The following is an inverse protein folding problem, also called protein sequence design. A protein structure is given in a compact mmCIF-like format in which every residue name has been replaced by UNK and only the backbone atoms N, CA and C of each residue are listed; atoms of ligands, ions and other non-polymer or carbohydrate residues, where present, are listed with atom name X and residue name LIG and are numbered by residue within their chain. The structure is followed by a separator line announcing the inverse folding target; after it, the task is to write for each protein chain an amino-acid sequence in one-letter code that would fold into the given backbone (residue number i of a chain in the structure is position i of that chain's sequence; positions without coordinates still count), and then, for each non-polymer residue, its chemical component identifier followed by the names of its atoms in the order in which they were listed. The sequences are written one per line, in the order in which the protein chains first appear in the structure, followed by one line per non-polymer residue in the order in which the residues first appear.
data_IF_869938662164
#
_entry.id   IF_869938662164
#
_cell.length_a   1.000
_cell.length_b   1.000
_cell.length_c   1.000
_cell.angle_alpha   90.00
_cell.angle_beta   90.00
_cell.angle_gamma   90.00
#
_symmetry.space_group_name_H-M   'P 1'
#
loop_
_entity.id
_entity.type
_entity.pdbx_description
1 polymer ?
#
# COMPACT_ATOMS: atom_id res chain seq x y z
N UNK A 1 -65.66 3.32 69.41
CA UNK A 1 -65.76 2.34 68.71
C UNK A 1 -65.24 2.92 67.33
N UNK A 2 -63.98 3.18 67.19
CA UNK A 2 -63.60 4.21 66.10
C UNK A 2 -63.43 2.76 64.68
N UNK A 3 -63.65 3.35 63.66
CA UNK A 3 -64.18 3.02 62.57
C UNK A 3 -62.42 3.30 61.89
N UNK A 4 -61.89 3.56 61.44
CA UNK A 4 -60.42 3.77 60.67
C UNK A 4 -60.14 3.27 59.02
N UNK A 5 -60.96 3.63 58.19
CA UNK A 5 -60.65 3.66 57.15
C UNK A 5 -59.32 4.18 56.55
N UNK A 6 -58.63 2.79 55.72
CA UNK A 6 -57.21 3.10 55.10
C UNK A 6 -57.91 3.34 53.89
N UNK A 7 -57.19 4.75 53.31
CA UNK A 7 -57.50 5.27 52.31
C UNK A 7 -55.96 4.67 51.33
N UNK A 8 -56.22 4.11 50.49
CA UNK A 8 -55.25 3.65 49.31
C UNK A 8 -55.13 4.34 48.14
N UNK A 9 -53.78 5.04 48.52
CA UNK A 9 -53.43 6.13 47.38
C UNK A 9 -52.81 5.78 46.30
N UNK A 10 -53.41 5.70 45.10
CA UNK A 10 -53.19 5.56 43.47
C UNK A 10 -51.96 6.14 43.04
N UNK A 11 -50.90 6.17 43.22
CA UNK A 11 -50.17 6.47 42.44
C UNK A 11 -50.15 6.30 40.81
N UNK A 12 -50.31 7.43 40.47
CA UNK A 12 -51.18 7.49 38.44
C UNK A 12 -49.72 7.82 38.03
N UNK A 13 -48.49 6.84 37.55
CA UNK A 13 -46.99 7.74 37.06
C UNK A 13 -47.36 7.95 35.42
N UNK A 14 -47.28 9.65 35.62
CA UNK A 14 -47.84 10.56 34.31
C UNK A 14 -46.04 10.22 33.79
N UNK A 15 -46.05 9.66 32.77
CA UNK A 15 -45.00 9.45 32.12
C UNK A 15 -44.68 10.74 31.20
N UNK A 16 -44.07 12.24 31.22
CA UNK A 16 -43.51 12.94 30.88
C UNK A 16 -42.96 13.01 29.65
N UNK A 17 -43.41 12.78 28.46
CA UNK A 17 -42.73 12.56 26.74
C UNK A 17 -42.36 14.20 26.85
N UNK A 18 -41.22 14.44 26.98
CA UNK A 18 -40.23 15.83 26.81
C UNK A 18 -39.65 15.50 25.31
N UNK A 19 -40.25 16.21 24.44
CA UNK A 19 -40.00 15.58 22.89
C UNK A 19 -39.27 16.96 22.63
N UNK A 20 -37.41 16.70 23.14
CA UNK A 20 -36.89 17.61 23.06
C UNK A 20 -36.67 17.71 21.15
N UNK A 21 -37.22 18.53 20.36
CA UNK A 21 -36.74 19.02 19.14
C UNK A 21 -35.81 20.21 19.06
N UNK A 22 -34.42 19.02 19.21
CA UNK A 22 -33.10 19.63 18.86
C UNK A 22 -33.31 20.04 17.24
N UNK A 23 -32.73 21.17 16.87
CA UNK A 23 -33.11 22.34 15.57
C UNK A 23 -31.76 21.44 15.44
N UNK A 24 -31.51 20.50 14.60
CA UNK A 24 -30.23 20.08 13.64
C UNK A 24 -29.93 21.25 12.89
N UNK A 25 -28.93 22.21 13.83
CA UNK A 25 -27.90 23.21 12.90
C UNK A 25 -27.05 22.32 12.08
N UNK A 26 -27.07 22.38 10.34
CA UNK A 26 -25.91 21.79 10.03
C UNK A 26 -24.70 23.13 9.89
N UNK A 27 -23.90 22.91 11.33
CA UNK A 27 -22.41 23.26 11.12
C UNK A 27 -22.40 22.50 9.89
N UNK A 28 -21.74 22.14 8.83
CA UNK A 28 -20.86 22.51 8.17
C UNK A 28 -19.21 22.63 8.08
N UNK A 29 -19.22 21.67 9.77
CA UNK A 29 -17.73 21.35 10.04
C UNK A 29 -17.01 20.53 9.15
N UNK A 30 -16.10 20.60 8.32
CA UNK A 30 -15.21 19.70 7.99
C UNK A 30 -15.27 18.74 8.87
N UNK A 31 -15.60 17.76 9.17
CA UNK A 31 -15.09 16.70 10.29
C UNK A 31 -13.57 15.89 9.17
N UNK A 32 -13.13 16.27 9.59
CA UNK A 32 -11.65 15.46 9.15
C UNK A 32 -11.35 14.38 9.92
N UNK A 33 -12.66 13.28 9.14
CA UNK A 33 -12.58 11.58 9.40
C UNK A 33 -11.31 11.05 9.83
N UNK A 34 -10.37 11.14 10.49
CA UNK A 34 -9.32 10.16 11.12
C UNK A 34 -10.12 9.14 10.88
N UNK A 35 -9.91 8.46 9.78
CA UNK A 35 -9.79 7.19 9.05
C UNK A 35 -9.31 6.32 9.41
N UNK A 36 -9.83 5.36 10.45
CA UNK A 36 -9.32 3.89 10.61
C UNK A 36 -8.80 3.37 9.48
N UNK A 37 -7.46 2.79 9.42
CA UNK A 37 -7.44 1.64 8.51
C UNK A 37 -8.43 0.86 7.90
N UNK A 38 -8.95 1.03 6.93
CA UNK A 38 -10.14 0.26 6.55
C UNK A 38 -9.88 -1.08 5.90
N UNK A 39 -10.12 -2.41 6.29
CA UNK A 39 -9.54 -3.52 5.53
C UNK A 39 -9.77 -3.60 4.31
N UNK A 40 -10.52 -2.68 3.52
CA UNK A 40 -11.24 -2.38 2.46
C UNK A 40 -10.47 -1.96 1.46
N UNK A 41 -9.22 -0.94 1.54
CA UNK A 41 -8.38 -0.46 1.08
C UNK A 41 -6.82 -0.17 1.44
N UNK A 42 -5.90 -0.54 0.49
CA UNK A 42 -4.78 -0.01 1.45
C UNK A 42 -3.57 -0.08 0.23
N UNK A 43 -2.18 0.82 0.24
CA UNK A 43 -1.44 1.14 -0.27
C UNK A 43 -0.95 -0.52 -0.16
N UNK A 44 -0.76 -0.86 -1.65
CA UNK A 44 0.03 -2.14 -1.78
C UNK A 44 1.54 -1.97 -1.75
N UNK A 45 1.77 -1.80 -2.71
CA UNK A 45 3.60 -1.03 -3.15
C UNK A 45 3.75 0.48 -3.93
N UNK A 46 4.52 1.08 -3.74
CA UNK A 46 4.84 2.11 -4.61
C UNK A 46 6.43 2.53 -5.05
N UNK A 47 6.93 2.88 -6.28
CA UNK A 47 7.87 2.83 -6.58
C UNK A 47 8.75 4.39 -7.22
N UNK A 48 9.00 4.76 -6.12
CA UNK A 48 9.54 6.21 -6.55
C UNK A 48 10.45 6.41 -7.50
N UNK A 49 10.63 7.32 -8.69
CA UNK A 49 11.74 8.23 -9.64
C UNK A 49 11.70 9.34 -9.07
N UNK A 50 13.34 9.18 -9.06
CA UNK A 50 13.62 10.85 -9.09
C UNK A 50 13.39 11.34 -10.24
N UNK A 51 12.84 12.43 -10.83
CA UNK A 51 13.37 13.15 -11.83
C UNK A 51 14.01 14.03 -11.66
N UNK A 52 14.20 15.35 -13.10
CA UNK A 52 14.94 16.48 -12.93
C UNK A 52 14.50 17.38 -11.73
N UNK A 53 14.73 18.32 -11.31
CA UNK A 53 14.36 19.66 -10.45
C UNK A 53 13.76 19.19 -9.27
N UNK A 54 14.08 18.14 -8.88
CA UNK A 54 13.95 17.62 -7.73
C UNK A 54 12.02 17.07 -7.17
N UNK A 55 11.73 16.86 -8.68
CA UNK A 55 9.96 16.05 -8.74
C UNK A 55 10.35 14.58 -8.88
N UNK A 56 9.54 14.20 -7.73
CA UNK A 56 9.51 12.50 -8.07
C UNK A 56 8.49 12.38 -8.67
N UNK A 57 8.54 11.22 -9.45
CA UNK A 57 6.96 10.36 -9.78
C UNK A 57 7.07 9.27 -9.18
N UNK A 58 5.88 8.98 -9.14
CA UNK A 58 5.48 7.67 -8.20
C UNK A 58 4.36 6.97 -9.10
N UNK A 59 4.71 5.51 -8.97
CA UNK A 59 4.11 4.38 -9.59
C UNK A 59 3.84 3.83 -8.31
N UNK A 60 1.97 3.62 -8.41
CA UNK A 60 1.28 3.56 -7.24
C UNK A 60 0.45 2.33 -7.31
N UNK A 61 0.75 1.63 -6.31
CA UNK A 61 -0.51 -0.14 -6.69
C UNK A 61 -1.07 0.16 -5.18
N UNK A 62 -2.32 -0.06 -5.74
CA UNK A 62 -3.52 0.13 -4.76
C UNK A 62 -4.20 -1.38 -4.40
N UNK A 63 -4.80 -2.01 -3.51
CA UNK A 63 -5.27 -2.77 -3.43
C UNK A 63 -6.29 -3.07 -2.80
N UNK A 64 -7.86 -2.97 -3.34
CA UNK A 64 -9.23 -3.43 -2.68
C UNK A 64 -9.57 -4.75 -2.47
N UNK A 65 -9.91 -5.06 -1.63
CA UNK A 65 -11.12 -6.54 -0.84
C UNK A 65 -11.86 -6.69 -0.92
N UNK A 66 -13.04 -5.90 -1.37
CA UNK A 66 -14.60 -5.99 -1.37
C UNK A 66 -14.90 -6.19 -2.80
N UNK A 67 -16.39 -6.26 -3.12
CA UNK A 67 -16.73 -6.46 -4.17
C UNK A 67 -18.05 -5.63 -4.66
N UNK A 68 -17.83 -3.91 -4.15
CA UNK A 68 -18.77 -3.16 -4.00
C UNK A 68 -18.69 -2.94 -5.99
N UNK A 69 -20.38 -2.57 -6.47
CA UNK A 69 -20.49 -2.44 -7.20
C UNK A 69 -19.84 -1.56 -8.49
N UNK A 70 -19.44 -0.39 -7.58
CA UNK A 70 -19.64 1.10 -8.14
C UNK A 70 -17.78 1.38 -7.20
N UNK A 71 -16.89 1.26 -7.70
CA UNK A 71 -15.41 1.41 -7.01
C UNK A 71 -14.69 2.65 -8.36
N UNK A 72 -14.42 3.51 -7.29
CA UNK A 72 -13.09 4.58 -7.18
C UNK A 72 -12.18 4.60 -6.65
N UNK A 73 -10.51 4.39 -7.06
CA UNK A 73 -9.69 4.26 -6.22
C UNK A 73 -8.93 5.48 -6.61
N UNK A 74 -8.45 6.56 -5.83
CA UNK A 74 -7.46 7.67 -5.53
C UNK A 74 -6.21 7.82 -5.37
N UNK A 75 -4.99 7.74 -5.72
CA UNK A 75 -3.72 8.58 -4.70
C UNK A 75 -4.35 10.20 -4.62
N UNK A 76 -4.54 10.79 -3.41
CA UNK A 76 -4.62 11.93 -2.80
C UNK A 76 -3.56 12.49 -2.35
N UNK A 77 -3.05 13.73 -2.72
CA UNK A 77 -1.97 14.12 -2.74
C UNK A 77 -1.78 15.95 -2.75
N UNK A 78 -0.89 16.51 -2.35
CA UNK A 78 -0.48 17.79 -3.03
C UNK A 78 1.08 18.27 -3.95
N UNK A 79 1.27 18.75 -4.62
CA UNK A 79 1.58 18.94 -5.55
C UNK A 79 3.24 19.67 -5.24
N UNK A 80 2.60 20.25 -4.06
CA UNK A 80 3.84 21.20 -3.32
C UNK A 80 3.13 21.44 -1.81
N UNK A 81 4.26 21.53 -0.77
CA UNK A 81 4.02 22.50 0.14
C UNK A 81 3.03 23.25 0.21
N UNK A 82 1.91 23.20 1.23
CA UNK A 82 0.80 24.60 1.43
C UNK A 82 -0.28 24.56 -0.09
N UNK A 83 -0.10 23.75 -0.86
CA UNK A 83 -1.36 23.40 -1.85
C UNK A 83 -1.97 22.37 -1.64
N UNK A 84 -3.13 23.28 -2.44
CA UNK A 84 -4.84 22.08 -2.16
C UNK A 84 -4.31 20.90 -2.25
N UNK A 85 -4.78 19.70 -1.77
CA UNK A 85 -5.04 18.58 -1.96
C UNK A 85 -5.81 18.01 -3.31
N UNK A 86 -5.45 16.74 -3.96
CA UNK A 86 -5.84 16.66 -5.32
C UNK A 86 -5.74 15.52 -5.90
N UNK A 87 -6.86 14.87 -6.04
CA UNK A 87 -7.36 13.14 -6.48
C UNK A 87 -6.64 13.09 -7.58
N UNK A 88 -5.30 12.00 -7.60
CA UNK A 88 -5.40 11.37 -9.28
C UNK A 88 -6.00 9.85 -9.14
N UNK A 89 -7.28 9.64 -9.94
CA UNK A 89 -7.66 8.29 -10.30
C UNK A 89 -6.63 7.54 -10.53
N UNK A 90 -6.92 6.11 -9.82
CA UNK A 90 -6.30 4.92 -10.33
C UNK A 90 -7.08 3.67 -11.10
N UNK A 91 -6.71 3.14 -12.40
CA UNK A 91 -7.00 2.34 -13.02
C UNK A 91 -7.20 0.76 -12.70
N UNK A 92 -8.23 0.29 -12.35
CA UNK A 92 -7.82 -1.29 -12.12
C UNK A 92 -6.86 -1.63 -12.95
N UNK A 93 -5.50 -2.26 -12.68
CA UNK A 93 -4.52 -2.85 -13.52
C UNK A 93 -5.02 -5.17 -13.56
N UNK A 94 -5.15 -4.79 -12.13
CA UNK A 94 -5.01 -6.86 -12.44
C UNK A 94 -5.62 -7.18 -11.13
N UNK A 95 -6.52 -8.25 -11.02
CA UNK A 95 -7.07 -9.13 -10.12
C UNK A 95 -5.81 -10.55 -9.59
N UNK A 96 -5.70 -10.57 -8.47
CA UNK A 96 -4.86 -11.45 -7.91
C UNK A 96 -5.91 -12.78 -7.46
N UNK A 97 -5.11 -14.01 -7.58
CA UNK A 97 -5.99 -15.04 -7.21
C UNK A 97 -7.26 -15.59 -6.19
N UNK A 98 -6.56 -14.76 -5.07
CA UNK A 98 -7.35 -14.47 -3.88
C UNK A 98 -8.61 -13.51 -4.39
N UNK A 99 -8.69 -13.02 -5.31
CA UNK A 99 -9.52 -11.92 -5.41
C UNK A 99 -9.56 -10.62 -5.37
N UNK A 100 -8.50 -10.01 -4.64
CA UNK A 100 -7.95 -8.84 -4.29
C UNK A 100 -7.64 -8.17 -5.77
N UNK A 101 -8.61 -6.80 -6.08
CA UNK A 101 -8.11 -5.97 -6.69
C UNK A 101 -6.63 -4.96 -6.75
N UNK A 102 -6.37 -4.91 -7.75
CA UNK A 102 -5.01 -4.05 -7.34
C UNK A 102 -4.96 -3.18 -8.89
N UNK A 103 -5.06 -1.99 -8.24
CA UNK A 103 -5.50 -0.87 -9.06
C UNK A 103 -4.32 0.14 -9.42
N UNK A 104 -3.54 0.76 -9.95
CA UNK A 104 -2.67 1.43 -10.63
C UNK A 104 -3.02 2.54 -10.96
N UNK A 105 -1.73 4.02 -10.92
CA UNK A 105 -1.78 5.34 -10.96
C UNK A 105 -0.30 5.30 -10.92
N UNK A 106 -0.29 6.77 -11.82
CA UNK A 106 1.03 7.26 -11.44
C UNK A 106 0.85 8.71 -11.29
N UNK A 107 1.97 9.61 -10.61
CA UNK A 107 1.43 10.89 -9.73
C UNK A 107 3.17 11.74 -9.65
N UNK A 108 3.35 13.03 -10.05
CA UNK A 108 4.22 13.32 -10.04
C UNK A 108 4.11 14.87 -8.78
N UNK A 109 5.08 15.07 -8.00
CA UNK A 109 4.94 15.87 -6.95
C UNK A 109 6.55 16.26 -6.40
N UNK A 110 6.48 17.76 -5.83
CA UNK A 110 7.72 18.20 -5.24
C UNK A 110 7.33 17.68 -3.92
N UNK A 111 6.42 17.74 -3.60
CA UNK A 111 5.85 17.41 -1.68
C UNK A 111 6.06 15.42 -2.16
N UNK A 112 5.78 14.96 -0.62
CA UNK A 112 6.41 13.40 -1.26
C UNK A 112 5.10 12.80 -0.14
N UNK A 113 4.23 13.93 0.01
CA UNK A 113 3.12 13.12 0.78
C UNK A 113 1.73 13.18 0.10
N UNK A 114 1.37 11.42 0.21
CA UNK A 114 0.34 11.35 -0.07
C UNK A 114 -0.69 9.99 0.98
N UNK A 115 -1.76 9.83 0.43
CA UNK A 115 -2.74 8.82 1.28
C UNK A 115 -3.58 8.31 -0.25
N UNK A 116 -4.45 7.17 0.20
CA UNK A 116 -5.15 6.73 -0.60
C UNK A 116 -6.63 7.04 -0.22
N UNK A 117 -7.43 7.05 -1.89
CA UNK A 117 -8.74 7.50 -1.37
C UNK A 117 -9.79 6.01 -2.09
N UNK A 118 -10.78 5.83 -1.59
CA UNK A 118 -11.12 4.25 -2.08
C UNK A 118 -13.08 5.21 -1.74
N UNK A 119 -13.17 5.02 -2.91
CA UNK A 119 -15.15 4.99 -2.78
C UNK A 119 -15.83 4.36 -3.55
N UNK A 120 -16.66 3.09 -2.63
CA UNK A 120 -17.35 2.21 -2.90
C UNK A 120 -19.01 2.63 -2.27
N UNK A 121 -19.51 2.24 -3.52
CA UNK A 121 -21.21 2.35 -3.56
C UNK A 121 -21.47 3.80 -2.81
N UNK A 122 -20.48 4.85 -3.27
CA UNK A 122 -20.82 6.54 -2.14
C UNK A 122 -20.40 6.32 -1.04
N UNK A 123 -19.59 5.72 -0.05
CA UNK A 123 -18.60 5.92 0.87
C UNK A 123 -17.70 5.65 0.92
N UNK A 124 -16.98 6.95 1.87
CA UNK A 124 -15.69 7.09 1.09
C UNK A 124 -14.84 6.26 2.36
N UNK A 125 -13.46 5.57 1.77
CA UNK A 125 -12.46 5.32 2.85
C UNK A 125 -11.12 5.86 2.35
N UNK A 126 -10.40 5.65 3.46
CA UNK A 126 -8.76 6.32 3.17
C UNK A 126 -8.33 5.47 3.93
N UNK A 127 -6.70 5.11 3.57
CA UNK A 127 -5.63 4.63 3.84
C UNK A 127 -4.86 6.08 3.90
N UNK A 128 -4.31 6.25 5.34
CA UNK A 128 -3.84 7.73 5.35
C UNK A 128 -2.51 6.97 5.93
N UNK A 129 -2.07 5.56 6.20
CA UNK A 129 -0.82 5.16 6.97
C UNK A 129 -0.95 5.48 8.47
N UNK A 130 -1.81 5.53 8.71
CA UNK A 130 -2.19 5.50 10.69
C UNK A 130 -2.36 7.06 10.72
N UNK A 131 -2.72 7.63 9.62
CA UNK A 131 -2.55 9.26 10.25
C UNK A 131 -1.29 9.99 9.98
N UNK A 132 -0.09 9.35 9.18
CA UNK A 132 1.34 10.26 8.84
C UNK A 132 1.43 10.29 7.26
N UNK A 133 0.22 9.74 6.71
CA UNK A 133 0.52 9.57 5.01
C UNK A 133 1.53 8.76 4.75
N UNK A 134 1.59 8.87 3.86
CA UNK A 134 2.57 8.08 2.70
C UNK A 134 3.89 8.79 2.01
N UNK A 135 5.28 8.50 2.16
CA UNK A 135 6.11 9.10 1.73
C UNK A 135 7.00 8.09 0.56
N UNK A 136 8.01 9.03 -0.22
CA UNK A 136 9.14 8.03 -0.67
C UNK A 136 9.54 6.71 0.04
N UNK A 137 9.69 7.26 1.22
CA UNK A 137 10.40 5.85 1.90
C UNK A 137 9.34 5.22 2.43
N UNK A 138 8.02 4.86 1.88
CA UNK A 138 6.54 4.18 2.03
C UNK A 138 6.68 3.05 0.45
N UNK A 139 7.28 2.54 0.22
CA UNK A 139 8.18 1.28 -1.32
C UNK A 139 7.02 0.15 -0.74
N UNK A 140 6.31 -0.39 0.07
CA UNK A 140 5.98 -1.36 0.51
C UNK A 140 4.95 -1.03 1.11
N UNK A 141 3.57 -1.44 1.00
CA UNK A 141 2.35 -1.36 1.88
C UNK A 141 2.29 -2.31 2.40
N UNK A 142 0.73 -3.03 1.78
CA UNK A 142 0.04 -4.42 2.21
C UNK A 142 0.98 -5.24 1.50
N UNK A 143 1.50 -5.00 0.66
CA UNK A 143 2.31 -6.43 -0.47
C UNK A 143 3.07 -7.23 0.80
N UNK A 144 3.29 -8.94 0.05
CA UNK A 144 4.34 -9.31 1.70
C UNK A 144 6.12 -8.76 0.95
N UNK A 145 6.11 -8.79 -0.41
CA UNK A 145 7.70 -8.73 -1.05
C UNK A 145 7.52 -7.62 -2.10
N UNK A 146 8.12 -7.02 -2.20
CA UNK A 146 8.30 -6.05 -3.49
C UNK A 146 9.87 -5.54 -3.93
N UNK A 147 9.93 -5.97 -5.18
CA UNK A 147 11.80 -5.19 -5.64
C UNK A 147 11.52 -3.89 -5.45
N UNK A 148 12.71 -3.85 -4.71
CA UNK A 148 13.02 -1.90 -4.49
C UNK A 148 14.05 -1.18 -5.45
N UNK A 149 13.13 -0.47 -6.58
CA UNK A 149 13.39 0.30 -7.52
C UNK A 149 14.61 0.95 -6.96
N UNK A 150 15.04 1.40 -5.94
CA UNK A 150 16.14 2.85 -6.12
C UNK A 150 17.29 1.63 -5.30
N UNK A 151 17.10 0.80 -4.68
CA UNK A 151 17.89 -0.12 -4.16
C UNK A 151 18.45 -0.89 -5.12
N UNK A 152 17.83 -1.02 -6.37
CA UNK A 152 18.12 -1.93 -7.57
C UNK A 152 18.92 -1.21 -8.36
N UNK A 153 20.25 -1.75 -8.48
CA UNK A 153 21.14 -1.45 -9.69
C UNK A 153 22.37 -2.24 -10.46
N UNK A 154 23.26 -1.60 -11.51
CA UNK A 154 24.07 -2.28 -12.13
C UNK A 154 25.18 -1.54 -11.60
N UNK A 155 25.93 -2.22 -10.49
CA UNK A 155 27.59 -1.84 -10.05
C UNK A 155 28.09 -2.76 -10.65
N UNK A 156 29.91 -2.40 -10.21
CA UNK A 156 30.62 -2.99 -10.70
C UNK A 156 31.10 -4.39 -10.35
N UNK A 157 30.47 -4.76 -8.75
CA UNK A 157 30.37 -6.45 -8.68
C UNK A 157 29.39 -7.19 -9.03
N UNK A 158 28.74 -6.74 -10.09
CA UNK A 158 27.05 -7.60 -11.48
C UNK A 158 26.03 -6.64 -10.73
N UNK A 159 24.98 -7.19 -10.99
CA UNK A 159 23.78 -6.48 -11.20
C UNK A 159 23.33 -6.60 -9.42
N UNK A 160 22.87 -5.62 -8.62
CA UNK A 160 22.51 -5.84 -7.61
C UNK A 160 21.05 -5.70 -7.60
N UNK A 161 20.44 -6.71 -6.88
CA UNK A 161 18.55 -6.66 -6.63
C UNK A 161 18.62 -6.06 -5.08
N UNK A 162 17.09 -5.31 -4.90
CA UNK A 162 17.49 -5.26 -3.32
C UNK A 162 15.51 -5.23 -3.43
N UNK A 163 15.35 -5.71 -2.19
CA UNK A 163 14.15 -6.07 -1.97
C UNK A 163 13.48 -5.42 -0.25
N UNK A 164 12.07 -5.18 -0.79
CA UNK A 164 11.53 -4.95 1.00
C UNK A 164 10.46 -6.07 1.28
N UNK A 165 10.56 -6.49 2.34
CA UNK A 165 9.25 -7.75 2.63
C UNK A 165 8.92 -7.28 3.59
N UNK A 166 7.56 -7.45 4.33
CA UNK A 166 7.39 -7.42 5.56
C UNK A 166 7.80 -8.61 6.39
N UNK A 167 7.95 -8.42 7.80
CA UNK A 167 8.73 -9.33 8.57
C UNK A 167 7.88 -10.38 9.03
N UNK A 168 7.58 -11.34 8.75
CA UNK A 168 5.97 -12.32 9.04
C UNK A 168 6.88 -13.00 10.30
N UNK A 169 8.05 -13.32 9.98
CA UNK A 169 8.77 -14.36 11.30
C UNK A 169 10.13 -14.37 10.90
N UNK A 170 11.04 -14.78 12.11
CA UNK A 170 12.58 -14.59 12.07
C UNK A 170 13.04 -15.63 11.06
N UNK A 171 12.33 -16.62 10.96
CA UNK A 171 13.07 -17.98 10.29
C UNK A 171 12.25 -18.05 8.53
N UNK A 172 13.42 -17.60 7.78
CA UNK A 172 12.90 -16.86 6.41
C UNK A 172 13.66 -17.55 5.22
N UNK A 173 13.82 -17.62 3.98
CA UNK A 173 14.64 -17.55 3.15
C UNK A 173 14.38 -16.67 2.02
N UNK A 174 14.71 -15.99 1.17
CA UNK A 174 14.90 -14.90 0.36
C UNK A 174 15.84 -15.30 -0.72
N UNK A 175 15.49 -15.27 -1.85
CA UNK A 175 16.46 -15.88 -3.06
C UNK A 175 15.72 -14.85 -4.08
N UNK A 176 16.48 -14.47 -5.51
CA UNK A 176 16.51 -13.64 -6.75
C UNK A 176 16.82 -14.95 -7.78
N UNK A 177 15.70 -15.35 -8.61
CA UNK A 177 15.44 -16.23 -9.18
C UNK A 177 15.83 -15.37 -10.41
N UNK A 178 16.67 -15.75 -11.70
CA UNK A 178 16.84 -15.17 -12.93
C UNK A 178 17.34 -16.22 -14.08
N UNK A 179 17.34 -15.32 -15.07
CA UNK A 179 17.78 -15.62 -16.84
C UNK A 179 18.15 -14.68 -17.05
N UNK A 180 19.19 -15.11 -18.25
CA UNK A 180 20.19 -14.65 -19.27
C UNK A 180 19.40 -15.16 -20.40
N UNK A 181 18.39 -15.94 -20.68
CA UNK A 181 17.94 -16.53 -21.88
C UNK A 181 16.53 -16.94 -22.19
N UNK A 182 16.26 -16.00 -21.83
CA UNK A 182 14.20 -15.79 -21.61
C UNK A 182 13.84 -16.70 -20.91
N UNK A 183 13.98 -17.41 -19.75
CA UNK A 183 13.72 -18.60 -18.80
C UNK A 183 13.90 -20.29 -19.47
N UNK A 184 14.97 -19.90 -20.75
CA UNK A 184 15.56 -21.45 -20.47
C UNK A 184 16.18 -22.60 -19.90
N UNK A 185 16.60 -21.24 -19.21
CA UNK A 185 17.64 -21.74 -17.61
C UNK A 185 17.50 -20.85 -16.60
N UNK A 186 17.35 -20.95 -15.51
CA UNK A 186 17.44 -19.93 -14.26
C UNK A 186 18.40 -20.73 -13.43
N UNK A 187 19.03 -18.99 -12.74
CA UNK A 187 19.83 -19.37 -11.24
C UNK A 187 19.34 -18.58 -10.33
N UNK A 188 18.99 -19.47 -9.01
CA UNK A 188 18.89 -18.66 -8.14
C UNK A 188 19.85 -18.14 -6.79
N UNK A 189 20.03 -16.98 -6.93
CA UNK A 189 21.01 -16.60 -5.87
C UNK A 189 20.33 -16.14 -4.39
N UNK A 190 20.99 -16.59 -3.59
CA UNK A 190 20.42 -16.00 -1.67
C UNK A 190 20.55 -14.32 -1.53
N UNK A 191 19.52 -13.86 -0.91
CA UNK A 191 19.49 -12.52 -0.21
C UNK A 191 20.20 -12.56 0.54
N UNK A 192 21.22 -11.30 1.44
CA UNK A 192 21.34 -11.35 2.58
C UNK A 192 20.72 -10.08 3.21
N UNK A 193 20.19 -10.49 4.44
CA UNK A 193 19.57 -9.04 5.42
C UNK A 193 20.36 -7.85 5.34
N UNK A 194 19.75 -6.88 4.92
CA UNK A 194 20.80 -5.94 5.08
C UNK A 194 20.29 -4.75 6.46
N UNK A 195 19.02 -4.61 6.42
CA UNK A 195 18.46 -3.68 7.67
C UNK A 195 17.02 -3.59 8.20
N UNK A 196 16.54 -3.71 8.98
CA UNK A 196 14.84 -3.43 9.19
C UNK A 196 14.79 -2.14 9.57
N UNK A 197 14.29 -0.91 8.59
CA UNK A 197 13.78 -0.10 8.20
C UNK A 197 12.69 0.64 9.26
N UNK A 198 12.79 1.77 9.37
CA UNK A 198 12.31 2.88 10.11
C UNK A 198 10.71 2.34 10.68
N UNK A 199 9.53 1.62 9.29
CA UNK A 199 8.19 0.97 9.76
C UNK A 199 8.33 -0.55 10.23
N UNK A 200 9.22 -1.14 10.28
CA UNK A 200 9.71 -2.69 10.57
C UNK A 200 9.56 -3.54 9.49
N UNK A 201 9.65 -2.88 8.42
CA UNK A 201 10.44 -3.61 7.59
C UNK A 201 11.58 -4.21 6.71
N UNK A 202 11.86 -5.19 6.40
CA UNK A 202 13.21 -5.85 6.17
C UNK A 202 13.87 -5.50 4.95
N UNK A 203 14.58 -4.62 4.74
CA UNK A 203 15.73 -4.96 3.11
C UNK A 203 16.68 -5.95 3.04
N UNK A 204 16.81 -6.49 1.98
CA UNK A 204 17.48 -7.47 1.67
C UNK A 204 17.99 -7.48 0.23
N UNK A 205 19.13 -8.16 0.20
CA UNK A 205 19.69 -7.90 -1.13
C UNK A 205 21.08 -8.68 -1.73
N UNK A 206 20.70 -9.01 -3.06
CA UNK A 206 21.99 -9.72 -3.57
C UNK A 206 22.18 -9.48 -4.59
N UNK A 207 23.70 -9.76 -4.96
CA UNK A 207 24.78 -9.30 -5.98
C UNK A 207 24.52 -11.05 -6.96
N UNK A 208 23.59 -9.89 -7.95
CA UNK A 208 23.64 -11.57 -9.37
C UNK A 208 25.33 -10.85 -10.08
N UNK A 209 25.95 -12.44 -10.32
CA UNK A 209 27.18 -12.30 -11.24
C UNK A 209 26.88 -12.01 -12.44
N UNK A 210 25.91 -11.04 -13.03
CA UNK A 210 25.91 -10.46 -14.61
C UNK A 210 26.43 -9.29 -14.93
N UNK A 211 27.06 -9.29 -15.84
CA UNK A 211 27.92 -8.59 -16.00
C UNK A 211 28.01 -8.22 -17.90
N UNK A 212 28.22 -6.64 -17.94
CA UNK A 212 28.35 -6.62 -19.49
C UNK A 212 27.09 -6.37 -19.91
N UNK A 213 27.10 -6.79 -21.25
CA UNK A 213 26.27 -7.09 -22.62
C UNK A 213 24.85 -7.76 -21.93
N UNK A 214 25.26 -8.88 -21.08
CA UNK A 214 24.11 -9.91 -20.28
C UNK A 214 23.21 -8.76 -19.67
N UNK A 215 23.94 -8.02 -18.71
CA UNK A 215 22.60 -7.36 -18.01
C UNK A 215 21.66 -6.50 -19.13
N UNK A 216 22.11 -6.03 -20.40
CA UNK A 216 21.30 -5.05 -21.29
C UNK A 216 20.62 -6.12 -22.07
N UNK A 217 20.45 -7.33 -22.07
CA UNK A 217 20.09 -8.79 -23.17
C UNK A 217 18.31 -8.07 -22.57
N UNK A 218 17.70 -8.64 -23.57
CA UNK A 218 16.32 -8.38 -23.49
C UNK A 218 15.83 -9.70 -23.04
N UNK A 219 16.88 -10.46 -22.63
CA UNK A 219 16.68 -12.17 -22.53
C UNK A 219 16.67 -12.05 -20.99
N UNK A 220 17.03 -11.00 -20.09
CA UNK A 220 17.72 -11.09 -18.61
C UNK A 220 16.43 -10.98 -17.86
N UNK A 221 15.64 -11.63 -17.33
CA UNK A 221 14.57 -11.29 -16.70
C UNK A 221 14.98 -11.93 -15.19
N UNK A 222 14.23 -11.35 -13.82
CA UNK A 222 14.36 -11.75 -12.55
C UNK A 222 13.00 -11.96 -11.70
N UNK A 223 12.98 -12.59 -10.98
CA UNK A 223 11.74 -12.44 -9.59
C UNK A 223 11.68 -12.95 -8.27
N UNK A 224 12.15 -12.31 -7.38
CA UNK A 224 12.20 -12.41 -5.68
C UNK A 224 10.83 -13.12 -5.02
N UNK A 225 12.05 -14.26 -4.91
CA UNK A 225 10.62 -15.34 -3.37
C UNK A 225 11.24 -15.33 -2.18
N UNK A 226 10.32 -15.20 -1.44
CA UNK A 226 10.00 -14.83 0.29
C UNK A 226 9.67 -15.84 0.28
N UNK A 227 9.93 -16.83 1.67
CA UNK A 227 9.02 -18.01 1.56
C UNK A 227 9.47 -17.95 3.36
N UNK A 228 8.35 -18.21 3.89
CA UNK A 228 8.18 -17.86 5.42
C UNK A 228 6.94 -18.64 6.02
N UNK A 229 7.12 -19.16 7.23
CA UNK A 229 5.68 -19.72 7.64
C UNK A 229 5.43 -20.83 6.97
N UNK A 230 6.17 -21.68 5.39
CA UNK A 230 5.05 -22.47 4.65
C UNK A 230 4.71 -21.74 3.76
N UNK A 231 4.61 -20.91 3.28
CA UNK A 231 4.33 -20.02 2.61
C UNK A 231 5.38 -19.46 2.01
N UNK A 232 5.27 -19.23 0.60
CA UNK A 232 5.93 -18.55 -0.53
C UNK A 232 5.62 -17.58 -1.18
N UNK A 233 5.83 -16.09 -1.32
CA UNK A 233 5.54 -15.06 -1.69
C UNK A 233 6.51 -14.45 -2.83
N UNK A 234 6.07 -14.46 -4.43
CA UNK A 234 7.11 -13.81 -5.66
C UNK A 234 6.48 -12.18 -5.53
N UNK A 235 7.68 -11.64 -5.55
CA UNK A 235 7.94 -10.20 -6.15
C UNK A 235 8.12 -10.59 -7.67
N UNK A 236 6.93 -10.58 -8.94
CA UNK A 236 7.79 -10.90 -10.19
C UNK A 236 7.00 -9.95 -10.99
N UNK A 237 6.50 -8.73 -10.72
CA UNK A 237 6.20 -7.64 -11.76
C UNK A 237 4.30 -8.08 -11.93
N UNK A 238 3.95 -8.77 -11.53
CA UNK A 238 2.72 -9.28 -11.13
C UNK A 238 2.30 -10.32 -12.44
N UNK A 239 3.63 -10.67 -12.28
CA UNK A 239 3.66 -11.99 -13.77
C UNK A 239 4.37 -11.16 -15.21
N UNK A 240 4.83 -10.25 -15.30
CA UNK A 240 5.66 -9.64 -16.11
C UNK A 240 7.48 -9.96 -16.02
N UNK A 241 7.68 -10.45 -14.63
CA UNK A 241 8.61 -10.36 -14.58
C UNK A 241 9.82 -9.20 -14.08
N UNK A 242 10.48 -8.94 -13.99
CA UNK A 242 11.66 -7.68 -13.38
C UNK A 242 12.50 -8.02 -14.62
N UNK A 243 12.69 -6.80 -15.02
CA UNK A 243 14.12 -6.52 -16.13
C UNK A 243 14.71 -5.58 -16.07
N UNK A 244 16.27 -5.57 -16.53
CA UNK A 244 16.73 -4.26 -16.40
C UNK A 244 16.30 -2.53 -16.74
N UNK A 245 14.87 -2.62 -17.47
CA UNK A 245 14.17 -1.50 -17.71
C UNK A 245 13.58 -1.16 -15.99
N UNK A 246 13.47 -1.89 -15.05
CA UNK A 246 13.34 -1.79 -13.78
C UNK A 246 14.39 -0.90 -13.18
N UNK A 247 15.32 -1.22 -13.21
CA UNK A 247 16.90 -0.53 -12.49
C UNK A 247 16.58 0.42 -14.02
N UNK A 248 16.70 1.87 -13.52
CA UNK A 248 16.74 3.00 -14.55
C UNK A 248 17.96 3.71 -14.45
N UNK A 249 18.71 4.29 -15.69
CA UNK A 249 19.17 5.32 -15.78
C UNK A 249 18.25 6.78 -15.35
N UNK A 250 19.21 7.51 -14.76
CA UNK A 250 18.86 8.83 -14.27
C UNK A 250 20.42 9.67 -14.63
#
# INVERSE_FOLDING_TARGET
MTNTRKATTKITSVFLIIAMLIGMMCIAGTVSAGAASTDKVSLYSANPYFGKYGMTTYEVFIQTKDNAADQKVYVHYNYMDGQEWQDKEAELFTVLNDGTKIWKTYFTSYNTRYCIKYVADGVTYWDNNNGKDYTYGNSIGSAPIVSERLGTQYIYQGFKVSALLQNYAYHKNVFVRYTTDGWNSYHDTAMGYTETTDNGTERWTAFLPIYGADVFSENFHYAICYQVNGQEYWANNFGADYDRSYYIYH
#
